data_IF_971572023512
#
_entry.id   IF_971572023512
#
_cell.length_a   1.000
_cell.length_b   1.000
_cell.length_c   1.000
_cell.angle_alpha   90.00
_cell.angle_beta   90.00
_cell.angle_gamma   90.00
#
_symmetry.space_group_name_H-M   'P 1'
#
loop_
_entity.id
_entity.type
_entity.pdbx_description
1 polymer ?
#
# COMPACT_ATOMS: atom_id res chain seq x y z
N UNK A 1 -5.43 -6.28 24.80
CA UNK A 1 -4.50 -5.50 25.87
C UNK A 1 -4.90 -4.43 26.73
N UNK A 2 -5.21 -4.27 27.66
CA UNK A 2 -5.42 -3.19 28.62
C UNK A 2 -3.94 -3.33 29.51
N UNK A 3 -2.77 -2.49 29.60
CA UNK A 3 -1.77 -1.93 29.72
C UNK A 3 -1.43 -0.80 30.18
N UNK A 4 -1.30 -0.47 31.53
CA UNK A 4 -1.33 1.09 31.77
C UNK A 4 -0.31 1.90 31.87
N UNK A 5 -0.15 3.20 31.61
CA UNK A 5 1.26 3.43 31.49
C UNK A 5 2.83 3.00 31.58
N UNK A 6 3.04 2.95 30.80
CA UNK A 6 4.74 1.79 30.83
C UNK A 6 4.54 0.75 31.00
N UNK A 7 3.75 0.02 30.75
CA UNK A 7 3.87 -1.56 30.95
C UNK A 7 4.40 -2.16 29.77
N UNK A 8 5.00 -1.42 28.49
CA UNK A 8 6.05 -1.84 27.78
C UNK A 8 5.08 -2.50 26.84
N UNK A 9 3.86 -2.22 26.20
CA UNK A 9 2.90 -2.56 25.37
C UNK A 9 3.54 -2.95 24.36
N UNK A 10 4.74 -1.96 23.50
CA UNK A 10 5.07 -2.18 22.27
C UNK A 10 6.33 -3.12 21.89
N UNK A 11 6.67 -3.64 23.02
CA UNK A 11 7.52 -4.31 23.64
C UNK A 11 7.13 -6.09 23.58
N UNK A 12 6.28 -5.92 24.20
CA UNK A 12 5.28 -7.06 24.31
C UNK A 12 5.03 -7.07 22.43
N UNK A 13 4.16 -5.99 21.58
CA UNK A 13 4.11 -6.57 20.21
C UNK A 13 4.84 -7.12 19.61
N UNK A 14 6.32 -6.26 19.72
CA UNK A 14 7.46 -6.77 18.41
C UNK A 14 8.10 -8.23 19.09
N UNK A 15 8.00 -8.44 20.76
CA UNK A 15 8.14 -9.99 20.93
C UNK A 15 7.39 -10.87 20.65
N UNK A 16 6.16 -10.30 20.37
CA UNK A 16 4.96 -11.39 19.82
C UNK A 16 5.22 -12.20 18.56
N UNK A 17 5.59 -10.81 17.74
CA UNK A 17 6.12 -10.72 16.45
C UNK A 17 7.09 -11.77 16.52
N UNK A 18 8.19 -11.44 16.74
CA UNK A 18 9.65 -12.10 16.74
C UNK A 18 9.54 -13.53 17.01
N UNK A 19 8.80 -13.92 18.45
CA UNK A 19 8.50 -15.34 18.45
C UNK A 19 7.04 -16.00 17.76
N UNK A 20 6.55 -15.50 16.97
CA UNK A 20 5.57 -16.38 15.89
C UNK A 20 6.50 -16.48 14.54
N UNK A 21 7.48 -15.72 14.48
CA UNK A 21 8.31 -15.89 13.39
C UNK A 21 9.62 -17.21 13.40
N UNK A 22 10.22 -16.93 14.83
CA UNK A 22 11.34 -17.71 15.58
C UNK A 22 10.67 -19.18 15.76
N UNK A 23 9.75 -19.21 16.93
CA UNK A 23 9.33 -20.45 17.23
C UNK A 23 8.31 -21.16 16.68
N UNK A 24 7.30 -20.48 15.87
CA UNK A 24 6.11 -20.66 15.38
C UNK A 24 6.43 -21.07 13.62
N UNK A 25 7.33 -20.24 13.18
CA UNK A 25 7.76 -20.39 12.18
C UNK A 25 7.28 -19.87 10.83
N UNK A 26 6.13 -18.93 11.20
CA UNK A 26 5.73 -18.10 10.30
C UNK A 26 6.26 -17.29 9.39
N UNK A 27 5.70 -17.31 8.14
CA UNK A 27 6.67 -16.66 7.17
C UNK A 27 6.26 -14.57 7.68
N UNK A 28 7.15 -14.15 7.56
CA UNK A 28 6.90 -13.00 7.64
C UNK A 28 5.83 -12.12 6.64
N UNK A 29 5.86 -12.53 5.57
CA UNK A 29 5.10 -12.01 4.75
C UNK A 29 3.27 -12.22 4.90
N UNK A 30 3.33 -13.25 6.01
CA UNK A 30 1.57 -13.73 6.51
C UNK A 30 1.61 -12.85 8.00
N UNK A 31 2.48 -11.69 8.27
CA UNK A 31 2.30 -11.02 9.65
C UNK A 31 2.30 -9.37 9.15
N UNK A 32 1.06 -9.33 9.69
CA UNK A 32 0.78 -7.85 9.38
C UNK A 32 0.75 -7.20 10.84
N UNK A 33 1.29 -5.74 11.09
CA UNK A 33 1.20 -5.33 12.59
C UNK A 33 1.05 -3.59 11.95
N UNK A 34 -0.31 -2.95 12.44
CA UNK A 34 -1.21 -1.98 12.14
C UNK A 34 -1.02 -1.12 13.48
N UNK A 35 -0.55 0.09 13.53
CA UNK A 35 0.03 1.41 13.92
C UNK A 35 -1.55 2.76 13.46
N UNK A 36 -1.63 3.47 14.33
CA UNK A 36 -1.78 4.69 14.41
C UNK A 36 -1.27 5.90 13.96
N UNK A 37 0.32 5.39 14.12
CA UNK A 37 0.73 7.14 13.63
C UNK A 37 2.07 6.02 12.18
N UNK A 38 2.35 6.95 11.70
CA UNK A 38 3.74 6.45 10.97
C UNK A 38 4.87 6.41 11.70
N UNK A 39 4.95 7.30 12.46
CA UNK A 39 6.42 6.65 13.56
C UNK A 39 6.51 5.70 14.14
N UNK A 40 5.39 5.30 15.05
CA UNK A 40 4.98 4.10 16.00
C UNK A 40 4.94 3.13 14.90
N UNK A 41 4.59 3.06 13.38
CA UNK A 41 5.14 1.83 12.61
C UNK A 41 6.81 1.41 12.21
N UNK A 42 7.23 2.91 11.88
CA UNK A 42 8.52 2.60 11.95
C UNK A 42 9.25 2.78 13.07
N UNK A 43 8.64 2.76 14.27
CA UNK A 43 9.82 2.39 15.78
C UNK A 43 9.92 0.81 15.46
N UNK A 44 8.59 0.23 15.53
CA UNK A 44 8.04 -1.09 15.88
C UNK A 44 9.18 -1.76 14.84
N UNK A 45 9.08 -1.73 13.37
CA UNK A 45 9.73 -2.19 12.10
C UNK A 45 11.06 -2.02 12.08
N UNK A 46 11.65 -0.98 13.08
CA UNK A 46 13.37 -0.80 12.98
C UNK A 46 13.27 -1.67 14.86
N UNK A 47 12.89 -1.66 15.87
CA UNK A 47 13.10 -2.85 16.65
C UNK A 47 12.92 -4.38 16.84
N UNK A 48 11.82 -4.77 15.56
CA UNK A 48 11.73 -6.21 14.97
C UNK A 48 12.74 -6.24 14.12
N UNK A 49 13.21 -5.44 13.81
CA UNK A 49 14.79 -6.25 12.69
C UNK A 49 15.87 -5.88 13.49
N UNK A 50 16.40 -4.89 14.35
CA UNK A 50 16.99 -5.05 15.48
C UNK A 50 17.02 -6.66 16.16
N UNK A 51 15.90 -7.18 16.39
CA UNK A 51 15.42 -8.18 17.11
C UNK A 51 15.97 -9.34 16.38
N UNK A 52 15.66 -9.60 15.47
CA UNK A 52 15.73 -10.43 14.43
C UNK A 52 16.32 -11.11 13.26
N UNK A 53 17.38 -9.67 12.95
CA UNK A 53 17.65 -9.61 11.72
C UNK A 53 17.14 -9.04 10.86
N UNK A 54 17.78 -8.59 9.62
CA UNK A 54 16.51 -8.02 8.41
C UNK A 54 15.85 -8.97 7.60
N UNK A 55 17.41 -10.47 7.19
CA UNK A 55 17.04 -11.74 6.32
C UNK A 55 15.70 -12.09 7.25
N UNK A 56 15.12 -12.04 8.69
CA UNK A 56 13.59 -12.58 8.71
C UNK A 56 12.62 -11.68 8.91
N UNK A 57 13.04 -10.41 8.80
CA UNK A 57 12.13 -10.04 8.94
C UNK A 57 11.79 -9.05 7.46
N UNK A 58 12.59 -10.09 6.89
CA UNK A 58 12.11 -9.36 5.03
C UNK A 58 10.79 -9.73 4.91
N UNK A 59 9.68 -8.97 4.40
CA UNK A 59 8.57 -9.36 3.47
C UNK A 59 7.54 -8.91 5.09
N UNK A 60 8.03 -8.42 5.81
CA UNK A 60 6.79 -7.99 7.57
C UNK A 60 6.09 -7.00 7.08
N UNK A 61 4.89 -6.89 7.21
CA UNK A 61 3.94 -5.58 6.94
C UNK A 61 3.88 -4.80 8.19
N UNK A 62 4.63 -3.95 8.13
CA UNK A 62 4.55 -2.87 9.27
C UNK A 62 3.83 -1.68 8.94
N UNK A 63 2.49 -1.20 9.02
CA UNK A 63 1.52 0.22 8.31
C UNK A 63 0.66 0.68 9.36
N UNK A 64 0.54 1.93 8.75
CA UNK A 64 -0.91 2.63 9.45
C UNK A 64 -2.05 1.90 8.81
N UNK A 65 -3.53 2.35 9.47
CA UNK A 65 -4.06 2.17 8.77
C UNK A 65 -4.46 2.86 7.44
N UNK A 66 -4.46 4.04 7.31
CA UNK A 66 -4.20 4.41 6.05
C UNK A 66 -3.64 3.78 4.89
N UNK A 67 -2.47 3.53 5.06
CA UNK A 67 -1.48 2.67 4.03
C UNK A 67 -1.94 1.58 3.78
N UNK A 68 -3.01 0.71 4.96
CA UNK A 68 -3.45 -0.76 4.64
C UNK A 68 -4.72 -0.92 3.63
N UNK A 69 -5.65 0.16 4.27
CA UNK A 69 -6.84 0.48 3.69
C UNK A 69 -6.50 0.94 1.96
N UNK A 70 -5.31 1.89 1.50
CA UNK A 70 -5.34 2.16 0.57
C UNK A 70 -4.85 0.89 -0.01
N UNK A 71 -3.66 -0.16 0.27
CA UNK A 71 -2.89 -1.46 -0.26
C UNK A 71 -4.29 -1.97 -0.63
N UNK A 72 -5.40 -2.30 0.14
CA UNK A 72 -6.45 -3.14 -0.04
C UNK A 72 -7.63 -2.92 -1.01
N UNK A 73 -8.02 -1.33 -0.65
CA UNK A 73 -8.66 -0.31 -2.05
C UNK A 73 -7.92 -1.13 -3.45
N UNK A 74 -6.64 -0.34 -3.51
CA UNK A 74 -5.87 -0.88 -4.91
C UNK A 74 -5.86 -2.07 -5.91
N UNK A 75 -5.99 -3.05 -3.99
CA UNK A 75 -5.80 -4.96 -4.69
C UNK A 75 -7.36 -4.84 -5.16
N UNK A 76 -8.66 -4.72 -4.48
CA UNK A 76 -9.87 -4.80 -5.24
C UNK A 76 -10.13 -3.57 -5.98
N UNK A 77 -9.80 -2.82 -6.07
CA UNK A 77 -10.39 -1.84 -7.18
C UNK A 77 -10.17 -2.66 -8.60
N UNK A 78 -9.74 -3.30 -9.18
CA UNK A 78 -9.93 -4.04 -9.94
C UNK A 78 -11.33 -4.78 -10.33
N UNK A 79 -12.21 -5.02 -9.19
CA UNK A 79 -13.02 -5.85 -9.43
C UNK A 79 -14.39 -4.82 -9.58
N UNK A 80 -13.99 -3.50 -9.13
CA UNK A 80 -15.17 -2.39 -9.05
C UNK A 80 -14.73 -1.49 -10.19
N UNK A 81 -14.10 -2.03 -11.39
CA UNK A 81 -14.19 -1.23 -12.61
C UNK A 81 -13.14 0.04 -12.06
N UNK A 82 -12.38 0.03 -11.18
CA UNK A 82 -11.16 1.74 -11.09
C UNK A 82 -10.07 1.30 -11.18
N UNK A 83 -9.51 2.20 -11.91
CA UNK A 83 -7.49 1.94 -11.99
C UNK A 83 -7.58 1.98 -11.14
N UNK A 84 -6.38 1.12 -10.51
CA UNK A 84 -5.47 1.14 -9.52
C UNK A 84 -4.62 2.49 -8.65
N UNK A 85 -4.59 2.82 -10.06
CA UNK A 85 -3.89 4.45 -9.12
C UNK A 85 -5.43 5.63 -9.41
N UNK A 86 -5.67 5.27 -8.26
CA UNK A 86 -6.91 6.28 -7.90
C UNK A 86 -6.15 7.89 -7.23
N UNK A 87 -6.41 8.99 -7.06
CA UNK A 87 -5.61 9.91 -6.26
C UNK A 87 -6.88 9.76 -5.05
N UNK A 88 -6.31 9.88 -3.66
CA UNK A 88 -6.64 10.54 -2.61
C UNK A 88 -6.68 11.57 -2.19
N UNK A 89 -7.80 12.48 -2.28
CA UNK A 89 -8.37 13.42 -2.12
C UNK A 89 -7.57 13.61 -0.49
N UNK A 90 -7.37 15.01 0.24
CA UNK A 90 -6.15 14.77 1.42
C UNK A 90 -7.81 16.16 2.02
N UNK A 91 -7.86 16.17 3.02
CA UNK A 91 -8.88 17.36 4.22
C UNK A 91 -8.42 18.70 3.75
N UNK A 92 -7.62 19.21 3.26
CA UNK A 92 -6.70 20.42 2.48
C UNK A 92 -7.55 20.84 1.40
N UNK A 93 -8.15 20.00 0.26
CA UNK A 93 -8.90 19.58 -0.78
C UNK A 93 -9.98 19.77 -1.35
N UNK A 94 -10.67 19.77 -0.09
CA UNK A 94 -11.89 19.41 0.23
C UNK A 94 -12.83 20.89 0.18
N UNK A 95 -11.92 22.20 0.78
CA UNK A 95 -12.10 23.44 1.24
C UNK A 95 -11.82 24.03 0.08
N UNK A 96 -11.44 23.44 -1.29
CA UNK A 96 -11.35 24.98 -2.34
C UNK A 96 -11.91 23.93 -3.54
N UNK A 97 -12.98 23.39 -3.44
CA UNK A 97 -13.95 22.99 -4.41
C UNK A 97 -14.94 24.57 -4.44
N UNK A 98 -14.41 25.31 -5.87
CA UNK A 98 -14.88 26.04 -6.13
C UNK A 98 -16.60 25.83 -6.03
N UNK A 99 -17.64 27.23 -6.04
CA UNK A 99 -18.68 26.82 -6.34
C UNK A 99 -19.51 26.36 -7.84
N UNK A 100 -18.36 25.74 -8.47
CA UNK A 100 -18.78 25.21 -10.19
C UNK A 100 -19.75 23.39 -9.58
N UNK A 101 -19.77 23.05 -8.74
CA UNK A 101 -20.33 21.64 -8.61
C UNK A 101 -22.02 22.24 -7.85
N UNK A 102 -23.34 22.73 -8.78
CA UNK A 102 -24.26 22.46 -8.75
C UNK A 102 -24.79 21.36 -9.86
N UNK A 103 -24.20 21.65 -10.86
CA UNK A 103 -25.02 20.86 -12.08
C UNK A 103 -23.68 19.77 -13.23
N UNK A 104 -23.59 18.35 -12.26
CA UNK A 104 -23.24 17.24 -12.47
C UNK A 104 -23.81 15.80 -11.87
N UNK A 105 -24.97 16.01 -11.33
CA UNK A 105 -25.43 14.88 -10.74
C UNK A 105 -25.76 14.13 -12.07
N UNK A 106 -25.11 12.93 -12.74
CA UNK A 106 -25.32 12.16 -13.86
C UNK A 106 -24.76 10.78 -13.73
N UNK A 107 -24.66 10.20 -12.91
CA UNK A 107 -23.79 8.55 -13.51
C UNK A 107 -24.51 8.52 -14.69
N UNK A 108 -23.07 7.90 -15.67
CA UNK A 108 -23.77 7.23 -16.63
C UNK A 108 -22.78 6.12 -17.46
N UNK A 109 -22.33 5.60 -18.16
CA UNK A 109 -21.33 4.98 -18.40
C UNK A 109 -21.13 5.26 -20.15
N UNK A 110 -19.84 5.45 -20.91
CA UNK A 110 -19.74 5.14 -22.32
C UNK A 110 -18.44 4.62 -22.76
N UNK A 111 -18.12 3.52 -23.01
CA UNK A 111 -17.17 3.00 -24.12
C UNK A 111 -16.94 3.82 -25.24
N UNK A 112 -15.60 3.42 -25.88
CA UNK A 112 -14.63 3.79 -26.92
C UNK A 112 -14.92 4.74 -28.31
N UNK A 113 -14.46 4.81 -29.32
CA UNK A 113 -13.18 4.66 -29.54
C UNK A 113 -12.58 5.13 -30.15
N UNK A 114 -11.52 5.87 -30.78
CA UNK A 114 -10.63 6.25 -31.85
C UNK A 114 -9.51 6.74 -32.06
N UNK A 115 -9.45 6.09 -33.41
CA UNK A 115 -7.91 5.88 -33.79
C UNK A 115 -7.45 6.80 -34.95
N UNK A 116 -5.52 6.48 -34.73
CA UNK A 116 -4.82 7.04 -35.99
C UNK A 116 -4.05 8.23 -35.91
N UNK A 117 -3.13 8.45 -35.35
CA UNK A 117 -1.43 8.69 -36.19
C UNK A 117 -1.74 9.53 -36.96
N UNK A 118 -0.94 10.36 -37.65
CA UNK A 118 0.28 9.82 -38.06
C UNK A 118 1.94 10.80 -37.53
N UNK A 119 2.91 10.75 -37.85
CA UNK A 119 4.39 10.94 -38.52
C UNK A 119 5.28 11.71 -37.59
N UNK A 120 6.22 11.67 -36.96
CA UNK A 120 7.00 10.21 -37.40
C UNK A 120 8.79 10.60 -37.01
N UNK A 121 9.37 9.39 -37.70
CA UNK A 121 11.13 9.25 -37.88
C UNK A 121 11.68 9.41 -36.70
N UNK A 122 12.39 8.15 -36.08
CA UNK A 122 13.31 7.49 -36.97
C UNK A 122 13.90 6.29 -36.01
N UNK A 123 13.97 5.20 -37.26
CA UNK A 123 14.50 3.79 -36.97
C UNK A 123 14.53 3.07 -36.25
N UNK A 124 13.84 1.90 -36.83
CA UNK A 124 13.45 0.08 -36.66
C UNK A 124 15.19 -0.03 -36.94
N UNK A 125 15.51 -0.94 -37.07
CA UNK A 125 15.49 -2.84 -36.38
C UNK A 125 17.06 -3.10 -36.14
N UNK A 126 17.05 -4.97 -36.08
CA UNK A 126 15.63 -5.87 -35.98
C UNK A 126 16.08 -6.75 -35.06
N UNK A 127 15.38 -7.98 -34.63
CA UNK A 127 15.73 -8.92 -33.60
C UNK A 127 16.41 -9.84 -33.92
N UNK A 128 17.52 -10.93 -32.59
CA UNK A 128 17.02 -12.51 -32.54
C UNK A 128 16.99 -12.46 -31.29
N UNK A 129 16.03 -13.61 -31.41
CA UNK A 129 16.04 -15.01 -29.77
C UNK A 129 17.32 -15.74 -30.05
N UNK A 130 17.01 -17.22 -29.39
CA UNK A 130 16.71 -17.13 -28.21
C UNK A 130 17.78 -18.36 -27.81
N UNK A 131 18.61 -18.09 -26.49
CA UNK A 131 19.17 -19.49 -25.98
C UNK A 131 19.44 -19.64 -24.64
N UNK A 132 18.93 -20.59 -23.85
CA UNK A 132 18.98 -21.23 -22.83
C UNK A 132 18.72 -20.68 -21.24
#
# INVERSE_FOLDING_TARGET
MLAGAGSGKTRVITEKIAHLIREVGYAPHNIAAITFTNKAAAEMQERTAAMLGSRQTRGLTVCTFHSLGMRLLREEAQHIGYKKNFSVFDGSDSGKSSPSCSAAAAATPSSAPSTKSPCGKTTCSPPSKPFR
#
